data_IF_888786133672
#
_entry.id   IF_888786133672
#
_cell.length_a   1.000
_cell.length_b   1.000
_cell.length_c   1.000
_cell.angle_alpha   90.00
_cell.angle_beta   90.00
_cell.angle_gamma   90.00
#
_symmetry.space_group_name_H-M   'P 1'
#
loop_
_entity.id
_entity.type
_entity.pdbx_description
1 polymer ?
#
# COMPACT_ATOMS: atom_id res chain seq x y z
N UNK A 1 -1.75 8.69 -6.98
CA UNK A 1 -2.24 7.04 -6.98
C UNK A 1 -3.17 6.81 -6.20
N UNK A 2 -4.20 6.46 -5.77
CA UNK A 2 -5.10 5.88 -4.85
C UNK A 2 -4.75 4.72 -4.80
N UNK A 3 -4.90 3.70 -3.68
CA UNK A 3 -4.85 2.29 -3.11
C UNK A 3 -6.07 2.28 -2.11
N UNK A 4 -7.61 1.47 -2.31
CA UNK A 4 -8.28 1.30 -1.50
C UNK A 4 -8.04 -0.26 -1.12
N UNK A 5 -8.57 -0.22 0.44
CA UNK A 5 -8.35 -1.55 1.41
C UNK A 5 -6.73 -2.27 0.84
N UNK A 6 -5.67 -1.16 1.07
CA UNK A 6 -4.16 -1.69 1.15
C UNK A 6 -3.84 -2.67 1.47
N UNK A 7 -4.75 -2.75 2.93
CA UNK A 7 -4.35 -3.84 3.78
C UNK A 7 -4.71 -5.49 3.10
N UNK A 8 -5.26 -5.83 1.42
CA UNK A 8 -5.38 -6.72 0.91
C UNK A 8 -3.74 -7.29 0.28
N UNK A 9 -2.40 -6.50 0.55
CA UNK A 9 -1.49 -6.74 -0.06
C UNK A 9 -1.00 -7.98 0.21
N UNK A 10 -1.06 -8.42 1.58
CA UNK A 10 -1.40 -9.86 1.85
C UNK A 10 -1.43 -11.07 1.08
N UNK A 11 -2.87 -10.62 0.34
CA UNK A 11 -3.42 -11.49 -0.28
C UNK A 11 -2.79 -11.77 -1.84
N UNK A 12 -2.16 -10.73 -2.28
CA UNK A 12 -1.70 -10.19 -3.82
C UNK A 12 -0.28 -11.38 -3.87
N UNK A 13 0.24 -12.48 -2.88
CA UNK A 13 1.01 -13.46 -3.16
C UNK A 13 0.26 -14.70 -3.08
N UNK A 14 -1.35 -14.95 -2.45
CA UNK A 14 -1.59 -16.19 -2.00
C UNK A 14 -2.19 -16.90 -3.64
N UNK A 15 -3.79 -15.79 -3.41
CA UNK A 15 -4.53 -16.33 -4.93
C UNK A 15 -5.48 -15.03 -4.89
N UNK A 16 -4.92 -13.49 -4.35
CA UNK A 16 -6.40 -12.66 -4.93
C UNK A 16 -5.59 -11.99 -5.70
N UNK A 17 -6.83 -12.12 -6.85
CA UNK A 17 -6.45 -11.38 -8.20
C UNK A 17 -5.51 -11.03 -8.93
N UNK A 18 -4.72 -11.95 -9.85
CA UNK A 18 -3.58 -11.91 -10.84
C UNK A 18 -3.59 -10.07 -10.92
N UNK A 19 -4.41 -9.21 -10.84
CA UNK A 19 -4.47 -7.66 -11.20
C UNK A 19 -3.52 -7.17 -10.30
N UNK A 20 -3.88 -6.93 -8.92
CA UNK A 20 -3.04 -6.88 -7.32
C UNK A 20 -1.52 -7.53 -7.78
N UNK A 21 -0.87 -8.56 -8.29
CA UNK A 21 0.54 -8.57 -7.99
C UNK A 21 0.85 -7.53 -9.04
N UNK A 22 0.31 -6.95 -10.05
CA UNK A 22 0.62 -5.65 -11.15
C UNK A 22 1.05 -4.87 -10.43
N UNK A 23 0.24 -4.32 -9.00
CA UNK A 23 0.10 -3.27 -8.40
C UNK A 23 1.77 -2.84 -7.90
N UNK A 24 2.54 -3.71 -7.51
CA UNK A 24 4.00 -3.50 -7.69
C UNK A 24 4.76 -3.11 -8.27
N UNK A 25 4.60 -4.05 -9.70
CA UNK A 25 4.88 -3.36 -11.06
C UNK A 25 4.16 -1.89 -11.57
N UNK A 26 3.08 -1.69 -11.08
CA UNK A 26 1.84 0.05 -11.26
C UNK A 26 3.24 1.00 -10.37
N UNK A 27 3.73 0.57 -9.21
CA UNK A 27 4.04 1.18 -8.31
C UNK A 27 5.61 1.37 -8.90
N UNK A 28 6.34 0.98 -9.83
CA UNK A 28 7.49 1.13 -10.72
C UNK A 28 7.24 1.74 -11.85
N UNK A 29 5.98 1.63 -12.43
CA UNK A 29 5.71 2.80 -13.54
C UNK A 29 5.17 4.19 -12.93
N UNK A 30 4.94 4.27 -11.77
CA UNK A 30 4.35 5.62 -11.38
C UNK A 30 5.83 6.45 -11.10
N UNK A 31 5.89 7.79 -11.93
CA UNK A 31 7.05 8.21 -11.77
C UNK A 31 7.25 8.74 -9.78
N UNK A 32 8.41 8.66 -9.22
CA UNK A 32 8.46 9.38 -8.42
C UNK A 32 8.30 10.23 -7.63
N UNK A 33 7.91 11.31 -7.79
CA UNK A 33 6.98 12.56 -7.82
C UNK A 33 5.70 12.40 -7.51
N UNK A 34 5.03 11.56 -7.78
CA UNK A 34 3.70 11.30 -7.86
C UNK A 34 3.56 10.90 -6.60
N UNK A 35 2.68 11.16 -5.58
CA UNK A 35 2.00 11.29 -4.25
C UNK A 35 1.06 9.83 -4.70
N UNK A 36 1.20 8.83 -3.36
CA UNK A 36 0.30 7.80 -3.26
C UNK A 36 -0.12 7.61 -2.19
N UNK A 37 -1.79 7.66 -2.03
CA UNK A 37 -2.57 7.35 -0.95
C UNK A 37 -2.88 6.26 -0.52
N UNK A 38 -2.48 5.32 0.31
CA UNK A 38 -3.33 4.06 0.99
C UNK A 38 -3.83 4.18 2.08
N UNK A 39 -5.15 3.56 1.55
CA UNK A 39 -6.34 3.66 2.63
C UNK A 39 -6.82 2.13 2.85
N UNK A 40 -7.20 1.91 4.29
CA UNK A 40 -7.96 1.11 4.62
C UNK A 40 -8.77 1.12 5.68
N UNK A 41 -9.61 0.76 6.16
CA UNK A 41 -10.87 0.20 7.18
C UNK A 41 -9.97 -0.05 8.59
N UNK A 42 -9.10 -0.84 8.68
CA UNK A 42 -8.28 -1.18 9.33
C UNK A 42 -6.74 -1.21 9.19
N UNK A 43 -5.74 -1.31 10.15
CA UNK A 43 -4.33 -1.66 9.26
C UNK A 43 -3.33 -1.54 10.74
N UNK A 44 -3.26 -2.38 11.07
CA UNK A 44 -2.55 -3.37 12.30
C UNK A 44 -1.13 -2.61 11.88
N UNK A 45 0.24 -2.63 12.83
CA UNK A 45 1.12 -2.31 12.89
C UNK A 45 2.33 -3.26 11.83
N UNK A 46 2.26 -4.27 11.86
CA UNK A 46 2.22 -5.31 10.91
C UNK A 46 2.39 -5.07 10.11
N UNK A 47 0.42 -5.12 9.63
CA UNK A 47 0.31 -4.32 7.96
C UNK A 47 0.83 -3.29 7.60
N UNK A 48 0.84 -2.35 8.33
CA UNK A 48 1.30 -1.20 7.95
C UNK A 48 2.80 -1.33 7.62
N UNK A 49 3.18 -1.58 7.92
CA UNK A 49 5.02 -2.24 7.90
C UNK A 49 5.17 -2.66 6.06
N UNK A 50 4.03 -3.74 5.82
CA UNK A 50 4.19 -4.98 4.80
C UNK A 50 3.62 -3.57 3.76
N UNK A 51 2.08 -2.79 3.78
CA UNK A 51 1.79 -2.18 2.84
C UNK A 51 3.21 -0.72 2.62
N UNK A 52 3.74 -0.20 3.50
CA UNK A 52 5.05 0.51 3.58
C UNK A 52 6.16 -0.27 2.31
N UNK A 53 6.61 -1.59 2.82
CA UNK A 53 7.46 -2.03 1.80
C UNK A 53 6.72 -2.38 0.01
N UNK A 54 5.41 -2.86 0.11
CA UNK A 54 5.26 -3.13 -1.48
C UNK A 54 4.61 -1.81 -2.20
N UNK A 55 4.73 -0.75 -1.71
CA UNK A 55 4.41 0.33 -1.85
C UNK A 55 5.63 1.22 -2.20
N UNK A 56 6.79 0.69 -1.86
CA UNK A 56 8.37 1.46 -1.58
C UNK A 56 7.77 2.69 -1.05
N UNK A 57 7.32 2.75 -0.25
CA UNK A 57 6.88 3.91 1.18
C UNK A 57 7.80 4.62 2.05
N UNK A 58 8.89 5.54 2.23
CA UNK A 58 9.86 5.44 3.32
C UNK A 58 8.94 6.53 4.57
N UNK A 59 9.09 6.23 5.59
CA UNK A 59 8.91 7.36 7.13
C UNK A 59 9.39 8.31 6.84
N UNK A 60 10.47 8.89 6.28
CA UNK A 60 10.58 10.41 5.97
C UNK A 60 9.95 11.19 5.10
N UNK A 61 9.14 10.28 4.43
CA UNK A 61 8.12 10.92 3.13
C UNK A 61 6.53 10.32 3.24
N UNK A 62 6.36 10.00 4.54
CA UNK A 62 4.51 9.25 4.50
C UNK A 62 4.27 10.00 5.68
N UNK A 63 3.14 10.10 6.04
CA UNK A 63 2.09 10.70 6.55
C UNK A 63 1.48 9.20 7.08
N UNK A 64 1.11 9.43 8.34
CA UNK A 64 0.43 8.18 8.45
C UNK A 64 -0.95 8.53 9.61
N UNK A 65 -1.97 8.25 9.33
CA UNK A 65 -3.32 9.02 9.91
C UNK A 65 -3.40 7.88 10.12
N UNK A 66 -4.12 7.65 11.72
CA UNK A 66 -4.81 6.51 11.94
C UNK A 66 -6.54 7.04 12.56
N UNK A 67 -7.41 7.07 12.30
CA UNK A 67 -9.12 7.11 12.27
C UNK A 67 -9.54 6.25 13.10
N UNK A 68 -9.26 5.11 13.66
CA UNK A 68 -9.75 4.62 14.00
C UNK A 68 -9.44 5.15 15.89
N UNK A 69 -10.95 5.05 16.31
CA UNK A 69 -11.23 6.06 17.59
C UNK A 69 -11.26 5.24 18.81
#
# INVERSE_FOLDING_TARGET
MVIDEARCVEQWGAEFRKHYSTLEALRSFVPRGVPVLATSATMPPDMLTRVRVVLEMTAEKTFHLNLES
#
